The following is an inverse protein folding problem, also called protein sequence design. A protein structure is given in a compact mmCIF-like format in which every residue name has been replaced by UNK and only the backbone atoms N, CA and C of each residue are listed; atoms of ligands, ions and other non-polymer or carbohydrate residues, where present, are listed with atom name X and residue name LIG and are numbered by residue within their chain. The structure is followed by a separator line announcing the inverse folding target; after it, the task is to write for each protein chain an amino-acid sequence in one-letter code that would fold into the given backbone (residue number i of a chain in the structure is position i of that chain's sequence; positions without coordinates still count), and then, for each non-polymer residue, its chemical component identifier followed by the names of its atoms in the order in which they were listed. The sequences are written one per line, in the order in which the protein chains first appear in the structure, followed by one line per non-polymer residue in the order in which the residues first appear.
data_IF_121414586336
#
_entry.id   IF_121414586336
#
_cell.length_a   1.000
_cell.length_b   1.000
_cell.length_c   1.000
_cell.angle_alpha   90.00
_cell.angle_beta   90.00
_cell.angle_gamma   90.00
#
_symmetry.space_group_name_H-M   'P 1'
#
loop_
_entity.id
_entity.type
_entity.pdbx_description
1 polymer ?
#
# COMPACT_ATOMS: atom_id res chain seq x y z
N UNK A 1 -26.16 1.94 -42.61
CA UNK A 1 -26.76 2.78 -41.33
C UNK A 1 -25.49 1.44 -40.60
N UNK A 2 -24.52 1.61 -40.24
CA UNK A 2 -23.86 0.98 -39.43
C UNK A 2 -23.25 1.17 -37.80
N UNK A 3 -23.92 0.70 -37.20
CA UNK A 3 -23.61 1.12 -35.49
C UNK A 3 -21.79 0.45 -35.65
N UNK A 4 -21.46 1.91 -34.86
CA UNK A 4 -20.24 2.07 -34.74
C UNK A 4 -20.35 1.48 -32.81
N UNK A 5 -19.97 0.07 -32.83
CA UNK A 5 -19.91 0.00 -31.36
C UNK A 5 -18.39 0.76 -30.87
N UNK A 6 -18.85 1.75 -29.56
CA UNK A 6 -17.32 2.10 -28.86
C UNK A 6 -17.05 0.66 -28.55
N UNK A 7 -15.70 0.60 -28.90
CA UNK A 7 -15.08 -0.28 -27.69
C UNK A 7 -14.78 -0.09 -26.32
N UNK A 8 -15.09 -1.33 -25.58
CA UNK A 8 -15.18 -1.09 -24.00
C UNK A 8 -14.05 -0.21 -23.58
N UNK A 9 -13.97 -0.14 -22.21
CA UNK A 9 -12.82 1.01 -21.67
C UNK A 9 -11.70 -0.06 -21.39
N UNK A 10 -10.61 -0.32 -21.91
CA UNK A 10 -9.46 -1.19 -21.54
C UNK A 10 -9.19 -1.15 -19.69
N UNK A 11 -8.95 -2.29 -19.38
CA UNK A 11 -9.52 -2.21 -17.69
C UNK A 11 -8.06 -1.56 -17.59
N UNK A 12 -7.77 -0.86 -16.09
CA UNK A 12 -6.95 -0.40 -15.92
C UNK A 12 -5.53 -1.11 -15.89
N UNK A 13 -4.65 -0.89 -16.83
CA UNK A 13 -2.82 -1.24 -16.55
C UNK A 13 -2.80 -1.31 -14.98
N UNK A 14 -2.52 -2.58 -14.67
CA UNK A 14 -2.15 -2.66 -12.80
C UNK A 14 -0.76 -1.77 -13.06
N UNK A 15 -0.80 -0.52 -12.01
CA UNK A 15 0.58 0.18 -12.12
C UNK A 15 1.61 -0.97 -12.37
N UNK A 16 3.04 -0.47 -12.90
CA UNK A 16 4.14 -1.50 -12.56
C UNK A 16 4.36 -1.33 -11.18
N UNK A 17 4.45 -3.20 -10.46
CA UNK A 17 5.45 -2.92 -9.15
C UNK A 17 6.19 -2.29 -9.40
N UNK A 18 6.72 -1.85 -8.18
CA UNK A 18 7.88 -1.36 -8.17
C UNK A 18 8.86 -1.90 -8.07
N UNK A 19 10.08 -1.35 -9.19
CA UNK A 19 11.63 -2.22 -9.62
C UNK A 19 11.68 -2.79 -8.70
N UNK A 20 11.81 -3.72 -8.61
CA UNK A 20 11.79 -4.92 -7.26
C UNK A 20 13.64 -5.79 -8.09
N UNK A 21 14.25 -5.35 -6.83
CA UNK A 21 15.96 -5.72 -6.94
C UNK A 21 15.81 -7.26 -7.31
N UNK A 22 16.90 -7.69 -8.09
CA UNK A 22 16.43 -8.88 -8.62
C UNK A 22 17.62 -10.12 -7.63
N UNK A 23 18.60 -9.60 -7.12
CA UNK A 23 19.50 -10.05 -6.38
C UNK A 23 19.16 -10.33 -4.81
N UNK A 24 18.21 -11.51 -4.56
CA UNK A 24 17.70 -12.03 -3.45
C UNK A 24 18.29 -11.36 -1.76
N UNK A 25 19.27 -11.42 -1.89
CA UNK A 25 19.84 -10.71 -0.79
C UNK A 25 19.75 -9.17 -0.56
N UNK A 26 19.07 -8.44 -1.98
CA UNK A 26 18.82 -6.76 -1.94
C UNK A 26 17.55 -6.86 -2.00
N UNK A 27 16.60 -7.98 -2.31
CA UNK A 27 15.25 -8.40 -1.96
C UNK A 27 14.75 -8.74 -0.16
N UNK A 28 16.05 -9.24 0.27
CA UNK A 28 15.67 -9.54 2.13
C UNK A 28 15.75 -8.39 2.39
N UNK A 29 16.60 -7.54 2.42
CA UNK A 29 16.93 -6.18 2.44
C UNK A 29 15.85 -4.80 2.26
N UNK A 30 15.43 -4.92 0.92
CA UNK A 30 14.21 -4.37 0.91
C UNK A 30 12.74 -4.81 1.10
N UNK A 31 12.74 -6.33 1.99
CA UNK A 31 11.55 -6.56 2.41
C UNK A 31 11.90 -5.91 4.19
N UNK A 32 13.08 -5.99 4.44
CA UNK A 32 12.91 -6.01 5.98
C UNK A 32 12.73 -4.35 6.04
N UNK A 33 13.45 -3.45 5.11
CA UNK A 33 13.69 -1.91 5.34
C UNK A 33 11.78 -1.78 4.75
N UNK A 34 10.89 -2.17 3.90
CA UNK A 34 9.30 -2.63 3.79
C UNK A 34 8.57 -2.30 4.84
N UNK A 35 9.02 -3.73 5.98
CA UNK A 35 8.37 -4.07 7.21
C UNK A 35 8.60 -3.22 8.33
N UNK A 36 9.67 -2.45 8.60
CA UNK A 36 9.91 -1.26 8.97
C UNK A 36 8.70 -0.27 9.13
N UNK A 37 8.64 0.30 7.77
CA UNK A 37 7.74 1.29 7.67
C UNK A 37 6.25 0.95 7.28
N UNK A 38 5.67 -0.34 7.09
CA UNK A 38 4.51 -0.94 8.08
C UNK A 38 4.42 -0.82 9.01
N UNK A 39 4.88 -0.57 10.15
CA UNK A 39 4.81 -0.60 11.14
C UNK A 39 4.76 0.30 12.33
N UNK A 40 5.74 1.49 11.37
CA UNK A 40 6.04 2.71 11.87
C UNK A 40 4.55 3.78 11.09
N UNK A 41 3.96 3.59 10.01
CA UNK A 41 2.82 3.85 9.28
C UNK A 41 1.52 3.35 10.38
N UNK A 42 1.40 2.19 10.68
CA UNK A 42 0.32 1.45 11.47
C UNK A 42 0.33 2.16 13.00
N UNK A 43 1.68 2.32 13.76
CA UNK A 43 2.09 3.23 15.00
C UNK A 43 1.55 5.19 14.84
N UNK A 44 1.74 5.46 13.72
CA UNK A 44 1.18 6.34 13.62
C UNK A 44 0.05 6.48 13.47
N UNK A 45 -0.73 5.82 12.73
CA UNK A 45 -2.38 5.12 12.38
C UNK A 45 -2.92 5.38 14.09
N UNK A 46 -2.21 4.20 15.22
CA UNK A 46 -2.72 4.00 16.34
C UNK A 46 -2.90 4.67 17.35
N UNK A 47 -1.54 5.91 16.86
CA UNK A 47 -1.63 7.37 18.08
C UNK A 47 -2.48 8.51 17.44
N UNK A 48 -2.62 8.54 16.41
CA UNK A 48 -3.79 9.49 16.00
C UNK A 48 -4.95 9.04 16.43
N UNK A 49 -5.29 8.15 16.32
CA UNK A 49 -6.97 7.27 16.75
C UNK A 49 -7.14 7.39 18.15
N UNK A 50 -6.00 6.54 19.10
CA UNK A 50 -5.63 7.01 20.46
C UNK A 50 -6.18 8.65 20.87
N UNK A 51 -5.24 9.30 20.21
CA UNK A 51 -5.78 10.45 20.65
C UNK A 51 -7.15 11.39 20.41
N UNK A 52 -8.10 10.65 19.98
CA UNK A 52 -9.46 11.06 19.69
C UNK A 52 -10.35 9.89 19.90
N UNK A 53 -10.36 8.99 20.97
CA UNK A 53 -10.96 7.96 21.42
C UNK A 53 -11.43 6.75 20.78
N UNK A 54 -10.24 6.70 19.89
CA UNK A 54 -9.57 5.20 19.33
C UNK A 54 -10.78 4.92 17.55
N UNK A 55 -11.33 5.21 17.22
CA UNK A 55 -12.14 5.48 16.34
C UNK A 55 -12.34 6.71 15.48
N UNK A 56 -12.52 6.29 14.06
CA UNK A 56 -12.12 7.09 12.98
C UNK A 56 -13.41 8.34 12.95
N UNK A 57 -14.61 7.78 13.68
CA UNK A 57 -15.87 9.05 13.54
C UNK A 57 -15.20 10.29 14.45
N UNK A 58 -14.42 9.78 15.79
CA UNK A 58 -14.25 10.39 16.41
C UNK A 58 -12.98 11.57 16.13
N UNK A 59 -12.57 11.24 14.78
CA UNK A 59 -11.61 12.55 14.55
C UNK A 59 -12.22 13.92 13.97
N UNK A 60 -11.29 14.92 14.13
CA UNK A 60 -11.84 16.04 13.24
C UNK A 60 -11.62 15.68 11.75
N UNK A 61 -11.89 16.76 10.87
CA UNK A 61 -12.22 16.90 9.60
C UNK A 61 -10.35 16.25 9.10
N UNK A 62 -9.60 17.71 9.76
CA UNK A 62 -8.34 17.02 9.84
C UNK A 62 -7.59 16.18 10.24
N UNK A 63 -7.96 15.75 11.20
CA UNK A 63 -7.48 14.38 11.55
C UNK A 63 -7.81 13.19 10.78
N UNK A 64 -8.82 13.39 10.39
CA UNK A 64 -9.54 12.42 9.53
C UNK A 64 -8.81 12.33 7.83
N UNK A 65 -8.60 13.77 7.57
CA UNK A 65 -7.75 13.96 5.98
C UNK A 65 -6.18 12.95 6.36
N UNK A 66 -5.74 13.31 7.26
CA UNK A 66 -4.11 13.04 8.12
C UNK A 66 -4.75 11.32 8.14
N UNK A 67 -5.20 10.32 8.70
CA UNK A 67 -5.74 9.45 8.67
C UNK A 67 -6.07 8.57 7.58
N UNK A 68 -6.40 9.09 6.30
CA UNK A 68 -6.24 8.72 4.77
C UNK A 68 -5.31 8.69 4.77
N UNK A 69 -4.81 9.66 4.55
CA UNK A 69 -3.16 9.59 3.57
C UNK A 69 -2.32 8.88 4.46
N UNK A 70 -2.60 8.36 5.40
CA UNK A 70 -1.53 7.35 6.69
C UNK A 70 -1.70 5.79 6.01
N UNK A 71 -2.94 5.89 5.95
CA UNK A 71 -3.40 4.51 5.28
C UNK A 71 -3.69 4.16 4.34
N UNK A 72 -4.04 5.13 3.23
CA UNK A 72 -3.52 4.98 1.59
C UNK A 72 -1.67 4.51 1.81
N UNK A 73 -0.98 5.54 2.39
CA UNK A 73 0.63 4.94 2.22
C UNK A 73 0.51 3.07 2.97
N UNK A 74 -0.04 3.06 4.06
CA UNK A 74 0.29 1.92 4.75
C UNK A 74 0.07 0.71 3.83
N UNK A 75 -1.05 0.77 2.90
CA UNK A 75 -1.88 -0.06 1.88
C UNK A 75 -1.01 -0.48 0.74
N UNK A 76 -0.28 1.09 0.11
CA UNK A 76 1.07 0.86 -0.63
C UNK A 76 2.10 0.07 -0.10
N UNK A 77 2.71 0.66 1.04
CA UNK A 77 3.35 -0.43 1.60
C UNK A 77 3.43 -1.80 2.16
N UNK A 78 2.30 -2.59 2.40
CA UNK A 78 1.59 -3.54 2.03
C UNK A 78 1.58 -4.23 0.82
N UNK A 79 1.38 -3.53 0.05
CA UNK A 79 1.73 -3.77 -1.45
C UNK A 79 2.99 -4.56 -1.36
N UNK A 80 3.86 -3.63 -1.91
CA UNK A 80 5.32 -3.61 -1.65
C UNK A 80 5.68 -4.70 -1.07
N UNK A 81 5.50 -5.62 0.14
CA UNK A 81 5.75 -5.65 1.04
C UNK A 81 5.19 -7.54 0.57
N UNK A 82 4.06 -7.75 0.09
CA UNK A 82 3.61 -9.05 -0.76
C UNK A 82 4.68 -9.15 -1.85
N UNK A 83 4.85 -8.19 -2.95
CA UNK A 83 5.18 -8.32 -4.00
C UNK A 83 6.75 -8.87 -3.74
N UNK A 84 7.68 -7.89 -2.61
CA UNK A 84 9.27 -9.15 -1.97
C UNK A 84 8.68 -10.24 -1.89
N UNK A 85 8.04 -10.50 -0.87
CA UNK A 85 7.63 -11.93 -0.06
C UNK A 85 7.13 -12.77 -1.35
N UNK A 86 6.87 -12.66 -2.23
CA UNK A 86 6.40 -13.34 -3.52
C UNK A 86 7.69 -14.04 -3.92
N UNK A 87 8.56 -12.56 -4.13
CA UNK A 87 9.62 -12.54 -5.32
C UNK A 87 10.94 -13.31 -4.24
N UNK A 88 10.89 -13.72 -2.76
CA UNK A 88 12.14 -14.01 -1.97
C UNK A 88 11.14 -16.00 -1.61
N UNK A 89 9.88 -16.31 -1.45
CA UNK A 89 9.56 -17.47 -0.90
C UNK A 89 8.61 -18.39 -1.42
N UNK A 90 8.36 -17.58 -3.30
CA UNK A 90 7.42 -18.44 -4.11
C UNK A 90 8.29 -19.19 -5.09
N UNK A 91 9.64 -19.48 -4.64
CA UNK A 91 10.22 -20.71 -5.89
C UNK A 91 10.62 -22.23 -4.88
N UNK A 92 10.03 -22.06 -4.08
CA UNK A 92 10.44 -23.46 -3.59
C UNK A 92 9.00 -24.17 -3.24
#
# INVERSE_FOLDING_TARGET
MKRRTRPDPEPPVPEPLPDLPSNPAERAQAYQQTVLQYEALDQQIDALLQSSGGRTEDLSDEAFVRYRELADLRDLTYNRMKALERGLFDEV
#
